data_IF_289643929671
#
_entry.id   IF_289643929671
#
_cell.length_a   1.000
_cell.length_b   1.000
_cell.length_c   1.000
_cell.angle_alpha   90.00
_cell.angle_beta   90.00
_cell.angle_gamma   90.00
#
_symmetry.space_group_name_H-M   'P 1'
#
loop_
_entity.id
_entity.type
_entity.pdbx_description
1 polymer ?
#
# COMPACT_ATOMS: atom_id res chain seq x y z
N UNK A 1 19.73 4.91 -13.50
CA UNK A 1 19.16 4.51 -12.97
C UNK A 1 18.78 3.63 -13.17
N UNK A 2 18.35 3.15 -12.78
CA UNK A 2 17.89 3.11 -12.44
C UNK A 2 17.14 2.49 -12.30
N UNK A 3 17.01 1.85 -11.81
CA UNK A 3 16.34 1.97 -11.39
C UNK A 3 15.61 0.58 -11.01
N UNK A 4 15.31 0.71 -10.76
CA UNK A 4 15.55 0.05 -10.14
C UNK A 4 13.90 -0.66 -9.79
N UNK A 5 14.59 -1.27 -10.17
CA UNK A 5 13.28 -2.04 -9.85
C UNK A 5 12.55 -2.05 -8.38
N UNK A 6 11.13 -2.19 -8.76
CA UNK A 6 11.08 -1.33 -7.10
C UNK A 6 10.20 -2.73 -5.84
N UNK A 7 10.69 -2.28 -5.00
CA UNK A 7 10.08 -3.09 -4.25
C UNK A 7 8.77 -2.68 -3.74
N UNK A 8 8.31 -3.31 -2.74
CA UNK A 8 7.02 -2.98 -1.99
C UNK A 8 7.22 -1.64 -1.53
N UNK A 9 6.46 -0.86 -1.47
CA UNK A 9 5.83 0.47 -0.67
C UNK A 9 4.65 0.83 0.52
N UNK A 10 4.85 1.79 0.87
CA UNK A 10 4.43 1.82 2.49
C UNK A 10 3.42 3.23 1.63
N UNK A 11 1.90 2.89 2.18
CA UNK A 11 0.73 4.00 1.58
C UNK A 11 0.38 4.04 3.57
N UNK A 12 -0.47 5.49 3.28
CA UNK A 12 -1.23 5.26 4.74
C UNK A 12 -2.33 5.60 3.87
N UNK A 13 -3.23 5.42 4.37
CA UNK A 13 -4.71 5.18 3.96
C UNK A 13 -5.26 6.45 4.66
N UNK A 14 -6.22 6.79 3.47
CA UNK A 14 -7.06 8.39 3.71
C UNK A 14 -8.28 8.34 3.47
N UNK A 15 -8.98 7.01 2.73
CA UNK A 15 -10.13 7.30 2.60
C UNK A 15 -10.70 5.16 2.24
N UNK A 16 -11.64 4.99 3.16
CA UNK A 16 -11.79 3.49 3.01
C UNK A 16 -13.57 3.23 2.52
N UNK A 17 -13.55 4.24 2.01
CA UNK A 17 -15.78 4.21 1.67
C UNK A 17 -15.97 3.00 1.19
N UNK A 18 -16.70 2.07 1.52
CA UNK A 18 -16.78 0.58 1.04
C UNK A 18 -15.94 -0.20 1.33
N UNK A 19 -15.25 -0.36 2.36
CA UNK A 19 -13.82 -0.97 2.77
C UNK A 19 -13.36 -0.98 4.16
N UNK A 20 -14.32 -0.63 4.94
CA UNK A 20 -14.24 0.09 6.26
C UNK A 20 -13.52 -1.43 7.16
N UNK A 21 -14.60 -2.68 6.95
CA UNK A 21 -13.78 -3.80 7.33
C UNK A 21 -12.61 -4.18 6.97
N UNK A 22 -12.42 -3.72 5.68
CA UNK A 22 -10.54 -4.37 5.34
C UNK A 22 -9.56 -2.97 5.36
N UNK A 23 -9.90 -1.94 5.47
CA UNK A 23 -8.91 -0.60 5.54
C UNK A 23 -9.39 -0.04 6.34
N UNK A 24 -8.20 0.75 7.28
CA UNK A 24 -8.48 1.77 8.98
C UNK A 24 -7.86 2.81 8.15
N UNK A 25 -8.44 3.76 8.74
CA UNK A 25 -8.20 5.29 8.20
C UNK A 25 -7.21 5.50 9.50
N UNK A 26 -5.57 5.99 8.35
CA UNK A 26 -4.91 6.76 8.74
C UNK A 26 -3.97 5.90 9.23
N UNK A 27 -4.13 4.22 8.91
CA UNK A 27 -3.20 3.19 9.07
C UNK A 27 -1.86 2.82 7.60
N UNK A 28 -0.61 2.81 8.12
CA UNK A 28 -0.01 2.21 7.34
C UNK A 28 0.06 1.09 7.12
N UNK A 29 -0.14 1.24 5.22
CA UNK A 29 -0.17 -0.63 4.62
C UNK A 29 0.79 -0.77 3.74
N UNK A 30 1.49 -1.93 3.74
CA UNK A 30 2.06 -2.20 2.55
C UNK A 30 1.51 -2.49 0.80
N UNK A 31 2.25 -1.81 0.12
CA UNK A 31 1.80 -1.36 -1.10
C UNK A 31 2.44 -2.23 -1.90
N UNK A 32 2.05 -3.18 -3.23
CA UNK A 32 2.71 -4.03 -3.70
C UNK A 32 2.89 -3.81 -4.90
N UNK A 33 3.87 -4.13 -6.06
CA UNK A 33 4.61 -3.46 -7.48
C UNK A 33 2.91 -4.01 -8.22
N UNK A 34 2.19 -3.67 -8.86
CA UNK A 34 1.26 -4.12 -10.04
C UNK A 34 0.87 -2.99 -11.11
N UNK A 35 1.61 -3.47 -12.24
CA UNK A 35 1.76 -2.66 -13.58
C UNK A 35 0.42 -2.44 -13.86
N UNK A 36 -0.55 -3.91 -13.83
CA UNK A 36 -1.92 -3.70 -14.18
C UNK A 36 -2.86 -2.94 -13.37
N UNK A 37 -2.50 -2.87 -12.45
CA UNK A 37 -3.66 -1.96 -11.26
C UNK A 37 -2.97 -0.65 -11.98
N UNK A 38 -2.13 -0.58 -11.77
CA UNK A 38 -1.47 0.44 -11.72
C UNK A 38 -2.12 1.86 -13.12
N UNK A 39 -2.27 1.10 -13.97
CA UNK A 39 -2.79 1.24 -15.39
C UNK A 39 -4.31 1.26 -15.47
N UNK A 40 -4.95 1.11 -14.22
CA UNK A 40 -6.38 1.13 -14.10
C UNK A 40 -6.60 2.19 -12.99
N UNK A 41 -5.72 2.86 -12.08
CA UNK A 41 -5.48 3.73 -11.20
C UNK A 41 -5.80 2.71 -9.68
N UNK A 42 -5.54 1.91 -9.65
CA UNK A 42 -5.44 0.83 -8.55
C UNK A 42 -4.16 0.34 -8.33
N UNK A 43 -4.48 0.57 -6.77
CA UNK A 43 -3.26 0.21 -6.06
C UNK A 43 -3.11 -1.38 -5.53
N UNK A 44 -2.18 -2.30 -5.45
CA UNK A 44 -2.43 -3.38 -4.68
C UNK A 44 -1.78 -3.35 -3.21
N UNK A 45 -2.78 -3.66 -2.49
CA UNK A 45 -2.62 -3.18 -1.01
C UNK A 45 -2.67 -4.76 -0.05
N UNK A 46 -1.69 -4.77 0.65
CA UNK A 46 -2.31 -5.84 1.76
C UNK A 46 -2.80 -5.32 2.91
N UNK A 47 -4.27 -5.81 2.94
CA UNK A 47 -4.97 -5.01 4.05
C UNK A 47 -5.32 -5.76 5.20
N UNK A 48 -5.97 -5.33 5.98
CA UNK A 48 -5.92 -6.10 7.74
C UNK A 48 -6.06 -7.34 7.82
N UNK A 49 -7.02 -8.18 6.25
CA UNK A 49 -7.24 -8.94 6.06
C UNK A 49 -5.66 -10.19 6.42
N UNK A 50 -4.48 -9.95 5.69
CA UNK A 50 -3.22 -9.83 5.69
C UNK A 50 -3.27 -10.65 3.93
N UNK A 51 -4.19 -10.40 3.38
CA UNK A 51 -4.13 -10.55 1.62
C UNK A 51 -4.19 -9.70 1.15
N UNK A 52 -3.37 -9.39 -0.31
CA UNK A 52 -3.29 -8.43 -1.34
C UNK A 52 -4.75 -8.09 -1.94
N UNK A 53 -5.47 -7.28 -1.96
CA UNK A 53 -6.36 -7.02 -2.95
C UNK A 53 -6.36 -5.46 -3.85
N UNK A 54 -6.94 -5.03 -5.00
CA UNK A 54 -7.00 -3.98 -5.76
C UNK A 54 -7.53 -3.00 -4.87
N UNK A 55 -7.21 -1.44 -4.77
CA UNK A 55 -8.00 -0.07 -4.45
C UNK A 55 -7.86 0.59 -4.60
N UNK A 56 -8.75 1.61 -4.79
CA UNK A 56 -8.21 2.95 -5.92
C UNK A 56 -7.25 3.60 -5.04
N UNK A 57 -6.41 4.04 -6.10
CA UNK A 57 -5.23 4.55 -5.46
C UNK A 57 -5.91 6.17 -5.03
N UNK A 58 -7.07 6.48 -5.40
CA UNK A 58 -7.04 7.81 -4.02
C UNK A 58 -7.26 7.85 -2.86
N UNK A 59 -7.61 6.37 -2.12
CA UNK A 59 -7.63 5.99 -1.25
C UNK A 59 -6.21 5.97 0.00
N UNK A 60 -5.43 6.55 -0.73
CA UNK A 60 -4.15 6.37 -0.69
C UNK A 60 -2.77 6.96 -0.43
N UNK A 61 -2.41 7.76 0.33
CA UNK A 61 -0.75 8.54 -0.12
C UNK A 61 0.63 7.73 0.39
N UNK A 62 1.03 7.22 -0.85
CA UNK A 62 2.77 7.00 -0.71
C UNK A 62 3.48 7.72 0.36
N UNK A 63 4.20 7.22 1.46
CA UNK A 63 4.90 7.52 2.09
C UNK A 63 6.26 6.96 2.21
N UNK A 64 7.37 7.23 2.57
CA UNK A 64 8.86 7.08 2.74
C UNK A 64 8.84 6.96 4.37
N UNK A 65 9.64 6.08 4.14
CA UNK A 65 9.56 5.33 5.92
C UNK A 65 11.28 5.34 6.12
N UNK A 66 11.84 5.86 7.53
CA UNK A 66 13.14 5.09 7.87
C UNK A 66 13.73 4.12 7.38
N UNK A 67 14.54 3.33 7.10
CA UNK A 67 14.82 2.05 6.66
C UNK A 67 14.81 0.87 7.90
N UNK A 68 15.15 1.38 9.24
CA UNK A 68 14.57 0.18 10.17
C UNK A 68 13.20 0.31 10.78
N UNK A 69 11.97 1.39 9.99
CA UNK A 69 10.75 1.20 10.14
C UNK A 69 10.22 0.73 9.32
N UNK A 70 10.53 0.88 8.06
CA UNK A 70 10.23 0.37 6.70
C UNK A 70 10.53 -1.47 7.47
N UNK A 71 12.19 -2.15 7.71
CA UNK A 71 12.19 -3.39 7.95
C UNK A 71 11.32 -3.78 9.11
N UNK A 72 10.74 -3.16 10.47
CA UNK A 72 9.84 -3.67 11.09
C UNK A 72 8.54 -3.67 10.79
N UNK A 73 8.01 -2.80 10.19
CA UNK A 73 6.48 -3.35 9.60
C UNK A 73 6.72 -3.89 8.40
N UNK A 74 7.36 -4.62 7.61
CA UNK A 74 8.12 -6.09 6.47
C UNK A 74 7.54 -6.79 7.60
N UNK A 75 8.78 -7.51 8.29
CA UNK A 75 8.63 -8.17 9.30
C UNK A 75 7.83 -9.01 10.10
N UNK A 76 6.84 -7.98 10.10
CA UNK A 76 5.39 -7.91 11.11
C UNK A 76 4.64 -8.72 10.67
#
# INVERSE_FOLDING_TARGET
MRRKHRKSEFVICVKNRGYKASLELRKIYRALPDAEGEAHRLVRVVDESGEDYLYPVSFFIPIELPAPVERALAAS
#
